data_IF_899041227686
#
_entry.id   IF_899041227686
#
_cell.length_a   1.000
_cell.length_b   1.000
_cell.length_c   1.000
_cell.angle_alpha   90.00
_cell.angle_beta   90.00
_cell.angle_gamma   90.00
#
_symmetry.space_group_name_H-M   'P 1'
#
loop_
_entity.id
_entity.type
_entity.pdbx_description
1 polymer ?
#
# COMPACT_ATOMS: atom_id res chain seq x y z
N UNK A 1 -17.04 -9.29 1.88
CA UNK A 1 -18.15 -8.20 2.67
C UNK A 1 -19.70 -8.45 3.30
N UNK A 2 -20.92 -9.24 2.71
CA UNK A 2 -21.70 -9.00 3.71
C UNK A 2 -22.39 -9.71 3.20
N UNK A 3 -24.16 -9.28 3.55
CA UNK A 3 -25.39 -9.42 3.13
C UNK A 3 -25.70 -8.93 2.24
N UNK A 4 -26.58 -8.71 1.12
CA UNK A 4 -27.84 -7.55 1.08
C UNK A 4 -28.85 -7.87 1.78
N UNK A 5 -28.94 -6.73 2.58
CA UNK A 5 -29.86 -6.65 3.42
C UNK A 5 -31.49 -6.15 3.05
N UNK A 6 -31.55 -5.16 2.31
CA UNK A 6 -32.62 -5.04 1.19
C UNK A 6 -32.40 -4.27 -0.32
N UNK A 7 -33.09 -4.16 -1.15
CA UNK A 7 -32.98 -3.62 -2.68
C UNK A 7 -34.15 -2.70 -2.59
N UNK A 8 -33.55 -1.86 -3.48
CA UNK A 8 -34.81 -0.32 -3.71
C UNK A 8 -33.83 0.09 -5.66
N UNK A 9 -34.88 0.77 -5.93
CA UNK A 9 -34.87 0.54 -7.00
C UNK A 9 -33.57 1.32 -8.27
N UNK A 10 -33.10 1.96 -7.00
CA UNK A 10 -31.15 2.72 -7.78
C UNK A 10 -30.56 2.50 -6.43
N UNK A 11 -30.68 1.63 -5.32
CA UNK A 11 -29.99 1.79 -3.95
C UNK A 11 -29.91 0.36 -3.62
N UNK A 12 -29.12 -0.37 -2.71
CA UNK A 12 -29.34 -1.51 -2.14
C UNK A 12 -28.83 -1.15 -0.60
N UNK A 13 -29.32 -1.81 0.34
CA UNK A 13 -28.56 -1.71 1.91
C UNK A 13 -27.53 -3.17 1.88
N UNK A 14 -26.10 -3.48 2.45
CA UNK A 14 -25.51 -3.95 2.74
C UNK A 14 -25.40 -4.40 4.37
N UNK A 15 -25.72 -5.64 4.43
CA UNK A 15 -25.20 -5.63 6.44
C UNK A 15 -23.96 -6.16 6.50
N UNK A 16 -23.21 -5.91 7.31
CA UNK A 16 -21.73 -6.20 7.54
C UNK A 16 -21.09 -5.71 8.90
N UNK A 17 -20.09 -6.31 9.51
CA UNK A 17 -19.27 -5.69 10.52
C UNK A 17 -18.22 -4.99 10.05
N UNK A 18 -18.05 -5.36 8.61
CA UNK A 18 -16.94 -4.17 7.92
C UNK A 18 -17.34 -2.50 7.86
N UNK A 19 -16.58 -2.16 7.95
CA UNK A 19 -16.81 -0.49 6.77
C UNK A 19 -16.65 -0.39 5.49
N UNK A 20 -17.60 0.54 4.92
CA UNK A 20 -17.37 0.59 3.88
C UNK A 20 -17.49 2.08 3.62
N UNK A 21 -17.02 2.41 2.34
CA UNK A 21 -16.39 3.72 1.62
C UNK A 21 -17.28 4.33 0.41
N UNK A 22 -17.24 5.46 -0.16
CA UNK A 22 -17.33 5.98 -0.86
C UNK A 22 -16.81 5.41 -2.13
N UNK A 23 -16.69 4.59 -3.07
CA UNK A 23 -15.67 4.24 -4.19
C UNK A 23 -15.60 2.43 -4.10
N UNK A 24 -15.61 2.03 -3.10
CA UNK A 24 -15.71 0.61 -3.13
C UNK A 24 -16.31 -0.26 -4.04
N UNK A 25 -15.35 -0.93 -4.31
CA UNK A 25 -15.93 -1.86 -5.05
C UNK A 25 -16.32 -3.54 -4.83
N UNK A 26 -17.54 -3.74 -5.31
CA UNK A 26 -18.55 -5.22 -4.85
C UNK A 26 -19.19 -5.88 -5.79
N UNK A 27 -18.90 -7.42 -5.60
CA UNK A 27 -19.05 -8.19 -6.80
C UNK A 27 -20.43 -9.01 -5.82
N UNK A 28 -21.51 -9.63 -6.91
CA UNK A 28 -21.76 -10.54 -6.24
C UNK A 28 -22.08 -11.99 -7.63
N UNK A 29 -23.15 -13.07 -6.86
CA UNK A 29 -23.29 -14.33 -8.01
C UNK A 29 -24.50 -14.04 -8.72
N UNK A 30 -24.49 -13.79 -9.92
CA UNK A 30 -25.89 -13.58 -10.54
C UNK A 30 -25.99 -15.22 -11.29
N UNK A 31 -26.86 -16.10 -10.66
CA UNK A 31 -26.97 -17.17 -11.73
C UNK A 31 -25.35 -17.89 -11.89
N UNK A 32 -24.44 -17.75 -12.86
CA UNK A 32 -23.56 -18.42 -13.12
C UNK A 32 -22.08 -17.30 -13.35
N UNK A 33 -22.59 -16.37 -13.26
CA UNK A 33 -21.95 -15.12 -13.74
C UNK A 33 -21.51 -14.29 -12.71
N UNK A 34 -20.56 -13.69 -12.11
CA UNK A 34 -20.22 -12.92 -11.68
C UNK A 34 -20.39 -11.21 -12.03
N UNK A 35 -21.11 -10.54 -10.92
CA UNK A 35 -21.27 -8.91 -11.19
C UNK A 35 -20.71 -8.16 -10.43
N UNK A 36 -20.26 -7.26 -11.65
CA UNK A 36 -19.15 -6.36 -10.44
C UNK A 36 -19.83 -4.88 -10.61
N UNK A 37 -20.13 -4.05 -9.45
CA UNK A 37 -20.48 -2.36 -9.56
C UNK A 37 -19.62 -1.81 -8.98
N UNK A 38 -19.00 -0.66 -9.06
CA UNK A 38 -18.59 0.74 -8.51
C UNK A 38 -19.44 1.27 -7.35
N UNK A 39 -19.53 1.42 -6.01
CA UNK A 39 -20.38 1.95 -5.09
C UNK A 39 -20.10 3.65 -5.31
N UNK A 40 -20.90 4.49 -5.86
CA UNK A 40 -20.47 5.99 -5.93
C UNK A 40 -20.93 6.69 -4.42
N UNK A 41 -22.10 6.56 -3.92
CA UNK A 41 -22.59 6.59 -1.91
C UNK A 41 -22.57 5.42 -1.42
N UNK A 42 -22.20 5.24 -0.35
CA UNK A 42 -22.13 5.12 0.50
C UNK A 42 -22.53 5.31 1.98
N UNK A 43 -23.69 5.50 2.85
CA UNK A 43 -23.71 5.98 4.04
C UNK A 43 -24.37 4.81 4.64
N UNK A 44 -23.74 4.63 6.16
CA UNK A 44 -24.93 3.87 7.25
C UNK A 44 -26.03 4.37 8.09
N UNK A 45 -26.82 3.60 7.67
CA UNK A 45 -28.24 4.21 7.82
C UNK A 45 -28.78 3.67 9.13
N UNK A 46 -28.32 2.31 9.95
CA UNK A 46 -28.51 1.99 11.08
C UNK A 46 -27.60 0.34 11.48
N UNK A 47 -28.68 -0.10 12.03
CA UNK A 47 -28.09 -1.74 12.47
C UNK A 47 -29.32 -2.49 12.16
N UNK A 48 -28.23 -3.78 11.97
CA UNK A 48 -29.32 -5.20 11.97
C UNK A 48 -29.42 -5.95 13.23
N UNK A 49 -29.87 -6.99 13.11
CA UNK A 49 -29.77 -8.09 14.13
C UNK A 49 -28.22 -8.77 13.93
N UNK A 50 -27.88 -9.21 15.43
CA UNK A 50 -26.58 -9.46 15.92
C UNK A 50 -25.37 -8.14 15.99
N UNK A 51 -25.92 -7.24 15.58
CA UNK A 51 -24.81 -6.35 15.76
C UNK A 51 -24.45 -5.52 14.54
N UNK A 52 -25.02 -5.99 12.81
CA UNK A 52 -24.33 -5.83 11.73
C UNK A 52 -24.47 -4.24 11.40
N UNK A 53 -23.77 -2.94 10.64
CA UNK A 53 -24.08 -2.09 10.57
C UNK A 53 -25.09 -2.13 9.14
N UNK A 54 -25.77 -1.61 8.94
CA UNK A 54 -26.56 -1.44 7.55
C UNK A 54 -25.99 -0.18 7.16
N UNK A 55 -25.39 -0.36 5.54
CA UNK A 55 -25.07 0.58 4.28
C UNK A 55 -25.78 0.20 3.62
N UNK A 56 -26.54 1.74 3.22
CA UNK A 56 -27.22 2.13 1.90
C UNK A 56 -26.23 2.85 0.75
N UNK A 57 -26.01 2.02 -0.03
CA UNK A 57 -25.26 1.89 -1.31
C UNK A 57 -26.48 2.74 -2.25
N UNK A 58 -25.28 3.54 -3.13
CA UNK A 58 -26.01 3.59 -4.53
C UNK A 58 -24.68 3.52 -5.38
N UNK A 59 -25.12 2.67 -6.53
CA UNK A 59 -23.76 2.06 -7.47
C UNK A 59 -23.76 2.86 -8.62
N UNK A 60 -22.55 2.92 -9.16
CA UNK A 60 -22.55 3.66 -10.67
C UNK A 60 -23.53 3.15 -11.63
N UNK A 61 -23.99 2.27 -11.72
CA UNK A 61 -25.11 1.60 -12.48
C UNK A 61 -26.08 1.03 -11.94
N UNK A 62 -27.33 1.76 -11.61
CA UNK A 62 -28.27 0.52 -11.09
C UNK A 62 -29.04 -0.10 -11.66
N UNK A 63 -28.78 -0.08 -12.79
CA UNK A 63 -29.30 -1.63 -14.32
C UNK A 63 -28.22 -2.75 -13.50
N UNK A 64 -27.33 -3.03 -12.45
CA UNK A 64 -26.91 -3.92 -12.21
C UNK A 64 -27.63 -4.53 -11.25
N UNK A 65 -28.55 -3.37 -10.61
CA UNK A 65 -29.13 -4.35 -9.41
C UNK A 65 -30.52 -5.00 -10.08
N UNK A 66 -30.79 -5.19 -10.96
CA UNK A 66 -32.13 -5.92 -11.72
C UNK A 66 -31.79 -7.45 -11.07
N UNK A 67 -32.77 -7.96 -10.63
CA UNK A 67 -33.11 -9.23 -10.37
C UNK A 67 -31.99 -9.34 -8.93
N UNK A 68 -31.82 -8.20 -8.42
CA UNK A 68 -30.63 -8.60 -6.65
C UNK A 68 -31.38 -8.93 -5.95
N UNK A 69 -31.36 -9.75 -4.72
CA UNK A 69 -32.15 -10.10 -3.67
C UNK A 69 -31.66 -10.01 -2.50
N UNK A 70 -32.76 -9.39 -1.40
CA UNK A 70 -32.01 -9.77 -0.01
C UNK A 70 -31.45 -10.92 0.21
N UNK A 71 -30.72 -11.40 1.13
CA UNK A 71 -29.35 -12.31 1.33
C UNK A 71 -28.27 -12.60 0.49
N UNK A 72 -28.69 -12.09 -0.70
CA UNK A 72 -27.55 -12.54 -1.52
C UNK A 72 -26.09 -11.96 -1.03
N UNK A 73 -25.10 -12.95 -1.09
CA UNK A 73 -23.78 -12.93 -0.42
C UNK A 73 -22.79 -11.54 -1.55
N UNK A 74 -22.15 -10.30 -1.07
CA UNK A 74 -21.44 -9.71 -1.64
C UNK A 74 -19.93 -10.33 -1.00
N UNK A 75 -19.42 -9.69 -1.91
CA UNK A 75 -17.66 -9.96 -1.95
C UNK A 75 -17.39 -8.27 -2.53
N UNK A 76 -16.58 -7.99 -1.66
CA UNK A 76 -15.41 -6.41 -2.10
C UNK A 76 -14.41 -7.26 -2.74
N UNK A 77 -14.38 -6.47 -4.18
CA UNK A 77 -13.15 -6.92 -5.52
C UNK A 77 -12.46 -5.48 -5.04
N UNK A 78 -12.74 -4.26 -4.68
CA UNK A 78 -11.84 -2.89 -4.53
C UNK A 78 -12.03 -2.22 -3.21
N UNK A 79 -11.16 -1.96 -1.96
CA UNK A 79 -11.12 -1.36 -1.24
C UNK A 79 -10.77 0.09 -1.32
N UNK A 80 -11.77 0.78 -1.91
CA UNK A 80 -11.36 2.13 -1.70
C UNK A 80 -10.54 2.91 -0.71
N UNK A 81 -11.06 3.13 0.59
CA UNK A 81 -10.35 3.44 1.63
C UNK A 81 -8.77 2.99 1.77
N UNK A 82 -8.42 1.28 1.90
CA UNK A 82 -7.30 0.89 1.74
C UNK A 82 -6.30 0.97 0.68
N UNK A 83 -7.03 1.37 -0.93
CA UNK A 83 -6.07 2.05 -1.55
C UNK A 83 -5.63 3.80 -1.54
N UNK A 84 -6.00 3.89 -0.93
CA UNK A 84 -6.30 5.35 -0.45
C UNK A 84 -4.86 5.62 0.64
N UNK A 85 -5.16 4.27 1.62
CA UNK A 85 -4.10 4.27 2.60
C UNK A 85 -2.35 4.25 1.85
N UNK A 86 -2.53 3.59 0.79
CA UNK A 86 -1.25 2.83 0.32
C UNK A 86 -0.65 4.12 -0.29
N UNK A 87 -1.50 5.07 -0.59
CA UNK A 87 -0.59 6.64 -1.45
C UNK A 87 -0.17 7.20 -0.44
N UNK A 88 -0.03 6.95 1.15
CA UNK A 88 0.39 7.96 2.26
C UNK A 88 1.55 7.35 2.21
N UNK A 89 2.69 8.56 2.98
CA UNK A 89 3.93 8.29 3.50
C UNK A 89 4.05 6.93 4.06
N UNK A 90 3.17 6.97 5.36
CA UNK A 90 2.61 5.37 6.10
C UNK A 90 3.03 3.99 5.06
N UNK A 91 2.81 4.14 3.58
CA UNK A 91 3.04 2.80 3.13
C UNK A 91 4.29 3.11 2.09
N UNK A 92 5.22 4.05 2.53
CA UNK A 92 5.94 3.73 1.77
C UNK A 92 7.31 3.03 1.73
N UNK A 93 7.61 1.72 1.21
CA UNK A 93 8.48 0.66 1.80
C UNK A 93 9.89 0.68 1.12
N UNK A 94 10.76 1.39 1.57
CA UNK A 94 12.31 1.59 1.27
C UNK A 94 13.33 -0.26 1.73
N UNK A 95 14.07 0.09 0.99
CA UNK A 95 14.89 -1.54 0.72
C UNK A 95 16.13 -0.92 1.91
N UNK A 96 16.42 -1.40 2.77
CA UNK A 96 17.39 -1.57 3.64
C UNK A 96 18.79 -2.45 2.74
N UNK A 97 19.51 -1.10 3.45
CA UNK A 97 21.10 -1.51 2.73
C UNK A 97 22.41 -0.87 3.68
N UNK A 98 23.41 -1.86 3.66
CA UNK A 98 24.38 -1.90 4.50
C UNK A 98 25.55 -1.06 3.51
N UNK A 99 26.21 -0.20 4.04
CA UNK A 99 27.43 0.06 3.22
C UNK A 99 28.49 -0.30 3.99
N UNK A 100 29.69 -0.67 3.09
CA UNK A 100 30.97 -0.88 3.49
C UNK A 100 32.00 -0.09 2.37
N UNK A 101 32.67 0.54 3.04
CA UNK A 101 33.70 2.01 2.45
C UNK A 101 35.08 1.52 3.13
N UNK A 102 35.92 0.51 2.14
CA UNK A 102 37.03 0.36 1.94
C UNK A 102 38.29 0.76 1.30
N UNK A 103 39.30 0.99 1.64
CA UNK A 103 41.15 1.35 1.03
C UNK A 103 41.33 0.00 -0.02
N UNK A 104 41.81 0.54 -1.06
CA UNK A 104 42.02 -0.48 -2.30
C UNK A 104 43.60 -0.37 -2.27
N UNK A 105 44.61 -0.96 -3.00
CA UNK A 105 46.10 -0.78 -3.53
C UNK A 105 46.02 0.63 -4.16
N UNK A 106 45.17 1.33 -5.03
CA UNK A 106 45.00 2.48 -6.11
C UNK A 106 43.78 3.53 -5.35
N UNK A 107 43.33 3.38 -3.95
CA UNK A 107 42.05 4.10 -4.05
C UNK A 107 41.44 3.54 -2.84
N UNK A 108 39.64 3.52 -3.44
CA UNK A 108 38.52 3.34 -2.56
C UNK A 108 37.28 2.82 -3.30
N UNK A 109 36.65 1.33 -2.44
CA UNK A 109 36.29 0.87 -3.03
C UNK A 109 34.58 0.74 -2.08
N UNK A 110 33.39 1.12 -2.73
CA UNK A 110 31.89 1.04 -2.03
C UNK A 110 31.60 -0.35 -1.82
N UNK A 111 31.22 -1.03 -1.32
CA UNK A 111 29.82 -1.72 -1.45
C UNK A 111 28.72 -2.03 -0.52
N UNK A 112 27.71 -1.94 -1.17
CA UNK A 112 26.20 -1.65 -0.60
C UNK A 112 25.93 -3.27 -0.94
N UNK A 113 24.95 -3.97 0.53
CA UNK A 113 24.76 -5.30 0.61
C UNK A 113 23.08 -4.82 0.82
N UNK A 114 22.11 -5.69 0.56
CA UNK A 114 20.56 -5.55 1.40
C UNK A 114 20.43 -6.65 1.98
N UNK A 115 19.68 -7.06 2.80
CA UNK A 115 18.79 -7.37 3.39
C UNK A 115 18.53 -9.21 3.07
N UNK A 116 18.51 -9.04 1.52
CA UNK A 116 18.64 -10.79 0.95
C UNK A 116 19.80 -10.95 0.37
N UNK A 117 20.71 -9.89 0.56
CA UNK A 117 22.41 -10.68 1.09
C UNK A 117 23.07 -9.91 -0.68
N UNK A 118 22.02 -9.57 -1.14
CA UNK A 118 22.47 -9.02 -2.79
C UNK A 118 23.93 -7.75 -2.66
N UNK A 119 24.96 -7.70 -3.33
CA UNK A 119 25.91 -7.10 -3.26
C UNK A 119 26.19 -6.64 -4.80
N UNK A 120 26.40 -4.79 -4.51
CA UNK A 120 27.32 -4.42 -5.47
C UNK A 120 28.24 -3.34 -5.03
N UNK A 121 29.11 -3.74 -5.63
CA UNK A 121 30.46 -2.30 -5.53
C UNK A 121 30.97 -1.48 -6.57
N UNK A 122 31.54 -0.51 -6.00
CA UNK A 122 31.89 0.45 -7.11
C UNK A 122 33.32 0.89 -6.50
N UNK A 123 34.57 1.38 -7.65
CA UNK A 123 34.99 1.58 -7.39
C UNK A 123 35.40 2.78 -7.57
N UNK A 124 37.09 3.64 -7.05
CA UNK A 124 37.40 4.79 -7.55
C UNK A 124 38.84 5.62 -7.25
N UNK A 125 39.85 5.03 -8.38
CA UNK A 125 41.27 5.06 -8.17
C UNK A 125 41.26 6.38 -7.60
N UNK A 126 42.13 6.96 -6.37
CA UNK A 126 42.55 8.43 -6.24
C UNK A 126 43.15 8.45 -4.90
N UNK A 127 44.47 9.63 -4.90
CA UNK A 127 45.03 9.32 -3.82
C UNK A 127 44.73 9.64 -2.64
N UNK A 128 45.19 8.58 -1.10
CA UNK A 128 44.30 8.93 -0.39
C UNK A 128 45.32 10.09 0.20
N UNK A 129 44.49 11.03 1.01
CA UNK A 129 45.10 12.07 1.71
C UNK A 129 45.11 11.45 3.34
N UNK A 130 46.18 12.27 4.39
CA UNK A 130 45.83 12.00 5.57
C UNK A 130 44.63 12.87 6.49
N UNK A 131 44.15 12.65 7.08
CA UNK A 131 42.80 13.82 7.74
C UNK A 131 43.27 14.65 8.68
N UNK A 132 43.39 15.57 8.67
CA UNK A 132 43.76 16.57 10.50
C UNK A 132 42.39 16.03 11.40
N UNK A 133 41.53 16.15 11.37
CA UNK A 133 40.30 15.96 12.01
C UNK A 133 39.70 13.98 11.82
N UNK A 134 40.01 13.31 12.19
CA UNK A 134 39.46 12.05 12.18
C UNK A 134 38.16 11.92 12.50
N UNK A 135 38.23 12.04 13.14
CA UNK A 135 36.34 11.92 13.83
C UNK A 135 35.15 12.83 12.65
N UNK A 136 35.76 14.06 12.25
CA UNK A 136 35.19 15.21 11.32
C UNK A 136 35.11 14.26 9.92
N UNK A 137 36.19 13.88 9.65
CA UNK A 137 36.11 13.23 8.55
C UNK A 137 35.35 11.67 8.21
N UNK A 138 35.47 10.93 9.15
CA UNK A 138 34.57 9.54 9.51
C UNK A 138 32.74 10.25 9.41
N UNK A 139 32.46 11.13 10.27
CA UNK A 139 31.51 11.63 9.90
C UNK A 139 30.53 12.45 8.79
N UNK A 140 31.95 12.94 8.16
CA UNK A 140 31.54 12.95 6.82
C UNK A 140 31.60 12.33 5.62
N UNK A 141 32.31 11.13 5.84
CA UNK A 141 32.47 9.77 5.10
C UNK A 141 30.81 9.02 4.94
N UNK A 142 30.30 8.87 6.48
CA UNK A 142 29.20 8.38 6.96
C UNK A 142 28.34 8.69 6.04
N UNK A 143 27.92 10.08 6.03
CA UNK A 143 26.74 11.08 5.31
C UNK A 143 26.88 11.18 4.48
N UNK A 144 27.68 11.06 3.53
CA UNK A 144 28.31 10.91 2.15
C UNK A 144 27.66 9.33 1.66
N UNK A 145 28.19 8.46 2.38
CA UNK A 145 27.79 7.20 1.63
C UNK A 145 26.31 7.01 2.40
N UNK A 146 25.62 7.58 3.19
CA UNK A 146 24.08 7.15 3.49
C UNK A 146 23.50 7.88 2.86
N UNK A 147 23.89 9.02 1.78
CA UNK A 147 23.65 9.35 0.60
C UNK A 147 23.11 8.86 -0.62
N UNK A 148 21.70 8.65 -0.73
CA UNK A 148 21.12 7.92 -1.83
C UNK A 148 19.96 8.62 -2.50
N UNK A 149 19.99 9.91 -2.20
CA UNK A 149 19.24 10.09 -3.06
C UNK A 149 17.09 10.11 -3.40
N UNK A 150 16.89 10.38 -4.10
CA UNK A 150 15.40 9.70 -4.56
C UNK A 150 15.39 8.29 -5.04
N UNK A 151 15.93 7.61 -4.49
CA UNK A 151 15.90 5.87 -4.81
C UNK A 151 15.22 5.27 -3.47
N UNK A 152 14.98 4.26 -3.87
CA UNK A 152 13.83 3.17 -3.19
C UNK A 152 14.61 2.92 -1.54
N UNK A 153 15.86 3.36 -1.89
CA UNK A 153 16.93 2.58 -0.70
C UNK A 153 16.91 3.14 0.37
N UNK A 154 17.09 2.60 1.62
CA UNK A 154 17.50 3.28 3.24
C UNK A 154 19.01 2.66 3.63
N UNK A 155 19.95 3.65 3.65
CA UNK A 155 21.21 3.40 4.35
C UNK A 155 20.63 2.95 5.62
N UNK A 156 21.19 1.79 6.14
CA UNK A 156 21.59 1.30 7.63
C UNK A 156 22.94 1.88 8.64
N UNK A 157 22.85 2.06 9.95
CA UNK A 157 24.11 1.47 10.72
C UNK A 157 24.93 0.42 10.35
#
# INVERSE_FOLDING_TARGET
LGTVHKVGDSWLEIATTEQMSNGDGINFMKKREVVGMQLNTVKQVGKAEGGLLVWRCVPNDPAVLSGLKPGTDICRNRDHAWELALLKKSAERRIGVWATLSETATGLALTYTDADGCSASAGVELALEQVKDDARAEQSLRNAVANLGNTLYQAHD
#
